data_IF_775526389682
#
_entry.id   IF_775526389682
#
_cell.length_a   1.000
_cell.length_b   1.000
_cell.length_c   1.000
_cell.angle_alpha   90.00
_cell.angle_beta   90.00
_cell.angle_gamma   90.00
#
_symmetry.space_group_name_H-M   'P 1'
#
loop_
_entity.id
_entity.type
_entity.pdbx_description
1 polymer ?
#
# COMPACT_ATOMS: atom_id res chain seq x y z
N UNK A 1 13.37 -6.27 -10.15
CA UNK A 1 14.28 -6.31 -9.97
C UNK A 1 15.43 -5.77 -8.71
N UNK A 2 16.01 -6.92 -8.53
CA UNK A 2 16.44 -6.50 -6.78
C UNK A 2 17.44 -4.86 -7.24
N UNK A 3 17.25 -4.02 -6.23
CA UNK A 3 17.77 -2.62 -6.38
C UNK A 3 19.47 -2.87 -6.38
N UNK A 4 20.10 -1.68 -7.20
CA UNK A 4 21.73 -2.55 -7.14
C UNK A 4 22.21 -1.30 -5.65
N UNK A 5 21.47 -0.70 -5.12
CA UNK A 5 21.63 -0.48 -3.71
C UNK A 5 21.09 -1.29 -2.64
N UNK A 6 21.64 -1.53 -1.87
CA UNK A 6 21.34 -2.36 -0.42
C UNK A 6 21.33 -1.26 0.58
N UNK A 7 22.23 -0.07 0.61
CA UNK A 7 22.56 1.10 1.60
C UNK A 7 22.35 2.14 1.34
N UNK A 8 21.85 3.23 2.19
CA UNK A 8 21.68 4.94 1.91
C UNK A 8 22.26 5.21 3.10
N UNK A 9 22.85 6.68 2.76
CA UNK A 9 22.69 7.42 4.16
C UNK A 9 22.25 9.04 4.03
N UNK A 10 21.78 9.04 4.81
CA UNK A 10 20.41 10.46 4.96
C UNK A 10 20.46 10.91 6.73
N UNK A 11 20.73 12.32 6.59
CA UNK A 11 20.97 13.16 8.11
C UNK A 11 21.94 12.46 8.84
N UNK A 12 23.10 11.75 8.36
CA UNK A 12 23.95 11.03 9.04
C UNK A 12 24.06 9.85 9.81
N UNK A 13 22.83 8.92 9.33
CA UNK A 13 22.57 8.03 9.53
C UNK A 13 22.45 6.70 8.08
N UNK A 14 23.19 5.69 7.99
CA UNK A 14 23.36 4.67 7.15
C UNK A 14 22.10 3.51 7.50
N UNK A 15 21.41 3.27 6.53
CA UNK A 15 20.18 2.45 6.71
C UNK A 15 20.69 1.50 5.21
N UNK A 16 20.53 0.31 5.80
CA UNK A 16 21.14 -1.30 4.92
C UNK A 16 20.28 -2.12 5.04
N UNK A 17 19.09 -2.53 3.97
CA UNK A 17 18.57 -3.41 3.64
C UNK A 17 19.94 -5.26 3.99
N UNK A 18 18.95 -5.64 4.73
CA UNK A 18 20.05 -6.96 5.43
C UNK A 18 19.32 -8.01 4.69
N UNK A 19 17.93 -8.26 4.95
CA UNK A 19 17.72 -9.44 4.23
C UNK A 19 15.84 -9.81 4.00
N UNK A 20 15.12 -10.40 3.66
CA UNK A 20 13.80 -10.76 2.89
C UNK A 20 13.76 -12.09 3.11
N UNK A 21 12.81 -12.27 3.97
CA UNK A 21 12.54 -13.81 4.46
C UNK A 21 11.19 -13.96 4.32
N UNK A 22 10.44 -14.83 3.27
CA UNK A 22 9.14 -15.55 3.32
C UNK A 22 8.84 -17.02 4.60
N UNK A 23 8.04 -16.79 5.11
CA UNK A 23 7.46 -17.59 6.02
C UNK A 23 5.74 -17.98 5.91
N UNK A 24 5.00 -18.83 5.73
CA UNK A 24 3.63 -19.17 6.11
C UNK A 24 2.97 -18.03 5.58
N UNK A 25 2.97 -17.29 4.30
CA UNK A 25 2.45 -16.28 3.44
C UNK A 25 2.60 -15.03 4.42
N UNK A 26 3.80 -15.18 4.81
CA UNK A 26 4.50 -13.83 5.60
C UNK A 26 5.76 -13.78 4.95
N UNK A 27 6.13 -11.94 4.82
CA UNK A 27 6.95 -11.64 4.48
C UNK A 27 7.62 -10.89 5.53
N UNK A 28 9.17 -11.45 5.84
CA UNK A 28 9.91 -10.69 6.98
C UNK A 28 10.93 -9.54 5.86
N UNK A 29 11.28 -8.30 6.16
CA UNK A 29 12.25 -7.67 6.02
C UNK A 29 12.83 -6.78 6.94
N UNK A 30 14.21 -7.20 6.97
CA UNK A 30 14.95 -6.60 7.89
C UNK A 30 15.87 -5.28 7.06
N UNK A 31 16.59 -4.11 8.34
CA UNK A 31 17.28 -3.17 7.76
C UNK A 31 18.39 -2.86 9.40
N UNK A 32 19.41 -2.76 8.75
CA UNK A 32 20.39 -2.00 9.78
C UNK A 32 20.23 -0.81 9.80
N UNK A 33 20.41 0.14 10.95
CA UNK A 33 20.57 1.66 11.14
C UNK A 33 21.41 1.74 11.97
N UNK A 34 22.66 2.50 11.78
CA UNK A 34 23.51 3.27 12.19
C UNK A 34 24.29 4.74 11.98
N UNK A 35 24.21 5.08 13.29
CA UNK A 35 24.36 6.80 13.26
C UNK A 35 26.01 6.56 13.01
N UNK A 36 26.49 7.77 11.94
CA UNK A 36 27.50 8.09 11.58
C UNK A 36 28.00 8.92 12.56
N UNK A 37 29.37 9.45 12.43
CA UNK A 37 30.01 10.49 12.80
C UNK A 37 29.03 11.64 12.45
N UNK A 38 28.38 11.84 11.40
CA UNK A 38 27.98 13.11 11.05
C UNK A 38 26.49 13.14 11.11
N UNK A 39 26.47 12.55 12.18
CA UNK A 39 24.87 12.31 12.96
C UNK A 39 24.70 13.50 13.87
N UNK A 40 24.08 14.81 13.95
CA UNK A 40 24.20 15.96 14.48
C UNK A 40 23.01 15.69 15.77
N UNK A 41 22.24 14.51 15.55
CA UNK A 41 21.17 14.33 16.61
C UNK A 41 20.45 12.60 16.40
N UNK A 42 20.35 12.26 17.66
CA UNK A 42 19.32 11.52 17.74
C UNK A 42 18.58 10.94 16.53
N UNK A 43 18.50 9.41 15.83
CA UNK A 43 17.17 9.28 15.21
C UNK A 43 16.29 9.15 15.98
N UNK A 44 15.17 9.96 15.78
CA UNK A 44 13.67 9.59 16.34
C UNK A 44 12.80 8.47 15.96
N UNK A 45 13.02 8.38 14.67
CA UNK A 45 11.97 7.36 13.70
C UNK A 45 12.53 7.56 12.15
N UNK A 46 12.25 6.18 12.16
CA UNK A 46 12.54 6.01 10.24
C UNK A 46 11.66 5.42 9.69
N UNK A 47 11.06 5.48 7.81
CA UNK A 47 10.06 5.01 7.55
C UNK A 47 10.82 4.45 6.56
N UNK A 48 10.37 2.98 5.97
CA UNK A 48 10.66 2.23 4.64
C UNK A 48 9.40 2.56 4.00
N UNK A 49 9.23 3.14 2.86
CA UNK A 49 8.33 3.18 2.02
C UNK A 49 8.03 1.25 1.73
N UNK A 50 6.35 1.18 1.51
CA UNK A 50 6.03 0.37 0.82
C UNK A 50 5.07 0.13 0.04
N UNK A 51 5.37 -0.60 -1.31
CA UNK A 51 4.40 -1.30 -2.83
C UNK A 51 4.69 0.34 -3.14
N UNK A 52 5.29 1.27 -3.76
CA UNK A 52 5.36 2.83 -3.95
C UNK A 52 4.75 2.70 -5.53
N UNK A 53 4.54 1.34 -6.02
CA UNK A 53 3.70 0.72 -7.20
C UNK A 53 2.67 0.95 -7.32
N UNK A 54 1.79 0.45 -5.55
CA UNK A 54 0.39 0.19 -5.34
C UNK A 54 -0.03 0.36 -3.58
N UNK A 55 0.37 1.72 -3.21
CA UNK A 55 0.44 2.10 -2.31
C UNK A 55 -1.09 1.85 -1.53
N UNK A 56 -2.47 1.96 -2.04
CA UNK A 56 -3.17 1.71 -1.97
C UNK A 56 -3.69 0.18 -1.25
N UNK A 57 -2.79 -0.81 -2.20
CA UNK A 57 -2.87 -2.27 -1.62
C UNK A 57 -2.44 -2.92 -0.45
N UNK A 58 -0.95 -2.09 -0.23
CA UNK A 58 -0.10 -1.72 1.26
C UNK A 58 -1.50 -1.05 2.53
N UNK A 59 -1.89 -0.11 1.78
CA UNK A 59 -2.90 0.83 3.10
C UNK A 59 -4.24 -0.02 3.62
N UNK A 60 -4.50 -0.85 2.71
CA UNK A 60 -5.90 -1.28 2.88
C UNK A 60 -5.75 -3.16 3.53
N UNK A 61 -4.25 -3.77 2.67
CA UNK A 61 -4.85 -5.27 2.76
C UNK A 61 -3.87 -5.88 3.40
N UNK A 62 -2.36 -5.19 3.35
CA UNK A 62 -1.05 -5.49 3.82
C UNK A 62 -0.69 -5.00 4.97
N UNK A 63 -1.34 -5.79 6.16
CA UNK A 63 -1.17 -5.33 7.71
C UNK A 63 0.00 -5.97 8.60
N UNK A 64 0.55 -5.70 9.30
CA UNK A 64 1.78 -5.64 9.94
C UNK A 64 1.80 -6.66 11.05
N UNK A 65 2.46 -7.49 10.87
CA UNK A 65 2.23 -8.87 11.91
C UNK A 65 2.62 -8.46 13.05
N UNK A 66 4.23 -8.08 12.95
CA UNK A 66 5.02 -8.06 14.12
C UNK A 66 5.91 -7.06 13.81
N UNK A 67 7.09 -6.43 14.35
CA UNK A 67 7.91 -5.70 14.39
C UNK A 67 8.90 -5.94 15.31
N UNK A 68 10.09 -6.01 14.98
CA UNK A 68 11.40 -6.35 16.44
C UNK A 68 12.24 -5.47 15.72
N UNK A 69 13.09 -5.30 17.28
CA UNK A 69 14.66 -4.27 17.31
C UNK A 69 15.60 -5.38 18.08
N UNK A 70 16.71 -5.04 17.48
CA UNK A 70 17.99 -5.94 18.35
C UNK A 70 19.44 -4.48 18.18
N UNK A 71 19.58 -4.68 19.39
CA UNK A 71 20.76 -2.92 19.27
C UNK A 71 21.88 -4.06 19.36
N UNK A 72 22.96 -3.54 18.56
CA UNK A 72 24.88 -3.95 19.02
C UNK A 72 24.36 -5.39 19.14
N UNK A 73 23.53 -5.93 18.30
CA UNK A 73 23.90 -7.71 17.84
C UNK A 73 23.25 -8.17 19.34
N UNK A 74 22.71 -7.45 20.41
CA UNK A 74 22.14 -7.80 21.45
C UNK A 74 20.91 -9.06 21.64
N UNK A 75 20.04 -9.40 22.38
CA UNK A 75 18.79 -9.88 22.21
C UNK A 75 17.59 -9.11 21.52
N UNK A 76 16.88 -9.92 20.30
CA UNK A 76 15.77 -9.49 19.93
C UNK A 76 14.42 -9.45 20.94
N UNK A 77 14.02 -7.40 20.60
CA UNK A 77 12.76 -7.60 21.14
C UNK A 77 11.94 -6.64 20.52
N UNK A 78 10.55 -6.59 21.31
CA UNK A 78 9.76 -6.08 20.26
C UNK A 78 10.10 -4.39 19.94
N UNK A 79 9.40 -3.79 18.64
CA UNK A 79 9.84 -2.64 18.24
C UNK A 79 8.18 -1.89 18.40
N UNK A 80 8.32 -0.94 18.42
CA UNK A 80 7.12 0.06 17.76
C UNK A 80 7.56 0.87 16.57
N UNK A 81 6.27 0.24 15.93
CA UNK A 81 6.07 0.26 14.28
C UNK A 81 4.26 0.71 14.30
N UNK A 82 4.11 1.45 13.20
CA UNK A 82 2.99 1.87 12.94
C UNK A 82 2.66 2.01 11.29
N UNK A 83 2.29 1.60 10.18
CA UNK A 83 1.75 1.96 9.01
C UNK A 83 1.36 3.63 9.26
N UNK A 84 2.22 4.22 8.33
CA UNK A 84 2.04 5.81 8.23
C UNK A 84 1.56 5.92 7.03
N UNK A 85 0.65 7.40 6.28
CA UNK A 85 0.32 7.88 5.49
C UNK A 85 1.00 9.57 5.83
N UNK A 86 2.33 9.56 5.48
CA UNK A 86 2.97 11.06 5.86
C UNK A 86 3.02 11.73 4.18
N UNK A 87 1.55 12.80 3.90
CA UNK A 87 2.07 13.48 2.84
C UNK A 87 2.83 14.61 3.08
N UNK A 88 3.64 14.68 2.39
CA UNK A 88 4.92 16.08 2.74
C UNK A 88 4.37 17.32 2.15
N UNK A 89 4.25 18.24 3.52
CA UNK A 89 3.64 19.72 3.48
C UNK A 89 4.21 20.65 2.37
N UNK A 90 5.54 19.95 1.92
CA UNK A 90 7.03 21.13 1.46
C UNK A 90 7.13 21.14 -0.19
N UNK A 91 6.23 20.15 -0.69
CA UNK A 91 6.61 19.81 -1.65
C UNK A 91 7.97 19.03 -2.43
N UNK A 92 9.03 19.33 -1.65
CA UNK A 92 10.37 19.17 -2.28
C UNK A 92 10.99 17.99 -1.49
N UNK A 93 9.84 16.41 -1.00
CA UNK A 93 10.29 15.60 -0.66
C UNK A 93 9.09 14.35 -0.63
N UNK A 94 9.66 13.33 -0.84
CA UNK A 94 8.97 11.83 -1.39
C UNK A 94 7.96 11.84 -0.31
N UNK A 95 6.14 11.91 -0.91
CA UNK A 95 5.18 11.21 -0.22
C UNK A 95 5.74 10.07 0.49
N UNK A 96 5.93 9.42 1.48
CA UNK A 96 5.93 8.08 2.38
C UNK A 96 5.12 7.25 2.77
N UNK A 97 4.20 6.60 2.20
CA UNK A 97 3.53 5.50 2.85
C UNK A 97 3.79 3.95 3.08
N UNK A 98 4.40 4.10 4.33
CA UNK A 98 4.71 2.65 4.58
C UNK A 98 5.03 2.30 5.93
N UNK A 99 5.91 1.79 6.69
CA UNK A 99 5.79 1.34 8.09
C UNK A 99 7.22 2.34 8.58
N UNK A 100 6.95 2.97 9.88
CA UNK A 100 7.27 3.73 10.54
C UNK A 100 7.73 3.08 11.96
N UNK A 101 8.72 3.01 12.00
CA UNK A 101 9.66 2.54 13.43
C UNK A 101 9.85 4.28 14.73
N UNK A 102 8.75 3.56 15.59
CA UNK A 102 9.20 5.29 16.26
C UNK A 102 10.23 5.09 17.50
N UNK A 103 11.51 4.52 17.36
CA UNK A 103 12.57 4.38 17.93
C UNK A 103 13.59 5.15 17.90
N UNK A 104 14.24 5.18 18.91
CA UNK A 104 15.43 6.21 19.10
C UNK A 104 16.50 5.33 18.74
N UNK A 105 17.57 6.19 17.85
CA UNK A 105 19.17 5.30 17.47
C UNK A 105 19.83 6.25 17.63
N UNK A 106 20.81 6.20 18.93
CA UNK A 106 21.82 6.68 18.98
C UNK A 106 23.27 7.14 18.04
N UNK A 107 23.94 8.21 17.51
CA UNK A 107 25.35 7.96 16.89
C UNK A 107 25.99 7.19 16.98
N UNK A 108 26.23 6.77 17.54
CA UNK A 108 27.26 5.55 17.61
C UNK A 108 26.37 4.23 17.61
N UNK A 109 24.83 3.63 17.74
CA UNK A 109 24.44 2.57 17.67
C UNK A 109 24.33 1.93 16.89
N UNK A 110 24.10 0.79 16.66
CA UNK A 110 23.57 0.03 15.56
C UNK A 110 22.22 -1.04 16.20
N UNK A 111 21.31 -0.60 15.23
CA UNK A 111 19.78 -1.26 15.50
C UNK A 111 19.00 -1.82 14.30
N UNK A 112 19.44 -3.16 14.38
CA UNK A 112 18.64 -4.17 13.30
C UNK A 112 17.24 -3.77 13.64
N UNK A 113 16.19 -3.38 12.40
CA UNK A 113 14.57 -3.57 12.88
C UNK A 113 14.45 -4.38 11.73
N UNK A 114 13.59 -5.42 12.21
CA UNK A 114 12.41 -5.80 11.15
C UNK A 114 11.33 -6.00 11.02
N UNK A 115 10.50 -5.90 10.38
CA UNK A 115 8.90 -5.77 10.10
C UNK A 115 8.73 -7.12 9.58
N UNK A 116 7.19 -7.91 9.71
CA UNK A 116 6.82 -8.75 9.37
C UNK A 116 5.14 -8.35 8.74
N UNK A 117 4.55 -8.65 7.61
CA UNK A 117 3.86 -8.40 6.96
C UNK A 117 2.94 -9.65 6.24
N UNK A 118 1.64 -9.71 6.56
CA UNK A 118 0.84 -10.53 6.01
C UNK A 118 0.41 -11.11 4.72
N UNK A 119 1.54 -10.44 3.61
CA UNK A 119 1.95 -10.59 2.45
C UNK A 119 3.20 -11.31 1.67
N UNK A 120 2.53 -12.08 0.87
CA UNK A 120 4.65 -12.22 -0.03
C UNK A 120 4.22 -11.32 -0.77
N UNK A 121 5.29 -10.47 -0.55
CA UNK A 121 6.21 -8.95 -0.94
C UNK A 121 7.40 -9.26 -1.90
N UNK A 122 7.60 -8.67 -3.24
CA UNK A 122 8.72 -9.05 -4.02
C UNK A 122 9.73 -7.69 -3.21
N UNK A 123 10.63 -7.63 -4.07
CA UNK A 123 11.75 -6.95 -3.96
C UNK A 123 12.41 -5.79 -4.58
N UNK A 124 12.32 -4.85 -4.65
CA UNK A 124 12.46 -3.36 -5.43
C UNK A 124 12.87 -2.31 -4.73
N UNK A 125 13.65 -1.36 -5.40
CA UNK A 125 13.59 -0.11 -5.14
C UNK A 125 13.23 0.53 -4.00
N UNK A 126 12.98 0.93 -3.20
CA UNK A 126 12.23 1.31 -2.29
C UNK A 126 12.27 2.91 -1.65
N UNK A 127 11.96 3.82 -1.27
CA UNK A 127 12.15 5.11 -0.56
C UNK A 127 12.52 5.09 0.58
N UNK A 128 13.43 5.82 1.63
CA UNK A 128 13.79 5.79 2.70
C UNK A 128 13.55 6.97 3.39
N UNK A 129 13.00 7.52 4.39
CA UNK A 129 12.92 8.76 5.35
C UNK A 129 13.25 8.37 6.57
N UNK A 130 13.72 9.56 7.52
CA UNK A 130 14.02 9.70 8.86
C UNK A 130 13.87 10.76 9.21
N UNK A 131 13.60 10.85 10.72
CA UNK A 131 13.34 12.46 11.29
C UNK A 131 14.64 12.22 12.88
N UNK A 132 15.68 13.33 12.55
CA UNK A 132 16.39 13.08 13.06
C UNK A 132 16.76 14.72 13.54
N UNK A 133 16.73 15.45 14.77
CA UNK A 133 16.77 16.74 15.61
C UNK A 133 15.65 17.70 14.94
N UNK A 134 14.78 17.18 13.45
CA UNK A 134 13.82 18.12 12.51
C UNK A 134 12.55 17.16 13.01
N UNK A 135 11.53 18.28 12.59
CA UNK A 135 10.13 17.92 12.79
C UNK A 135 9.65 17.26 11.21
N UNK A 136 10.21 17.09 10.38
CA UNK A 136 9.82 16.47 9.09
C UNK A 136 10.54 15.66 8.44
N UNK A 137 10.40 14.82 8.19
CA UNK A 137 11.23 13.40 7.30
C UNK A 137 12.29 14.64 6.20
N UNK A 138 13.23 13.80 6.39
CA UNK A 138 14.40 13.97 5.52
C UNK A 138 13.85 12.39 4.66
N UNK A 139 13.77 12.72 3.21
CA UNK A 139 13.87 11.87 1.86
C UNK A 139 14.70 12.16 1.07
N UNK A 140 15.09 11.60 0.20
CA UNK A 140 15.85 11.34 -1.19
C UNK A 140 15.28 10.49 -2.14
N UNK A 141 14.72 11.76 -3.29
CA UNK A 141 14.53 10.57 -4.44
C UNK A 141 15.57 9.59 -4.94
N UNK A 142 16.79 9.95 -4.83
CA UNK A 142 18.02 9.86 -5.40
C UNK A 142 18.74 8.55 -4.54
N UNK A 143 17.95 8.03 -3.68
CA UNK A 143 18.93 7.05 -2.60
C UNK A 143 17.52 5.84 -2.29
N UNK A 144 17.57 5.46 -3.11
CA UNK A 144 16.76 4.31 -2.74
C UNK A 144 17.64 3.10 -2.67
N UNK A 145 16.61 2.47 -1.65
CA UNK A 145 17.57 0.86 -1.45
C UNK A 145 16.20 -0.29 -1.64
N UNK A 146 17.02 -1.37 -1.51
CA UNK A 146 15.85 -2.77 -1.60
C UNK A 146 15.31 -2.30 -0.48
N UNK A 147 13.58 -2.71 -0.73
CA UNK A 147 12.34 -2.96 0.10
C UNK A 147 11.50 -3.47 -0.40
N UNK A 148 10.32 -3.45 0.49
CA UNK A 148 9.04 -4.44 -0.47
C UNK A 148 8.35 -3.51 -1.22
N UNK A 149 8.30 -4.15 -2.66
CA UNK A 149 7.43 -4.14 -3.52
C UNK A 149 6.03 -4.99 -3.78
N UNK A 150 4.86 -4.45 -3.48
CA UNK A 150 3.70 -5.97 -4.02
C UNK A 150 3.87 -6.26 -5.59
N UNK A 151 3.69 -7.40 -5.70
CA UNK A 151 4.18 -7.80 -6.96
C UNK A 151 3.00 -7.23 -8.07
N UNK A 152 4.01 -6.25 -9.09
CA UNK A 152 3.69 -6.00 -10.06
C UNK A 152 2.41 -7.09 -10.83
N UNK A 153 1.37 -6.43 -10.69
CA UNK A 153 0.12 -7.28 -11.33
C UNK A 153 0.31 -6.99 -12.61
N UNK A 154 0.89 -8.28 -13.01
CA UNK A 154 1.35 -8.05 -14.80
C UNK A 154 0.00 -7.09 -15.57
N UNK A 155 0.55 -5.99 -16.19
CA UNK A 155 -0.59 -5.14 -16.60
C UNK A 155 -2.12 -5.98 -16.96
N UNK A 156 -2.78 -5.52 -16.30
CA UNK A 156 -3.90 -6.33 -15.71
C UNK A 156 -4.25 -6.32 -17.45
N UNK A 157 -4.88 -7.15 -18.21
CA UNK A 157 -5.30 -7.40 -19.55
C UNK A 157 -5.67 -5.85 -20.03
N UNK A 158 -5.31 -5.57 -21.01
CA UNK A 158 -5.97 -4.20 -21.39
C UNK A 158 -7.71 -4.17 -21.17
N UNK A 159 -8.01 -3.45 -20.51
CA UNK A 159 -9.35 -3.47 -19.85
C UNK A 159 -10.01 -4.09 -18.61
N UNK A 160 -8.82 -4.02 -18.07
CA UNK A 160 -8.71 -4.53 -16.56
C UNK A 160 -8.45 -3.43 -15.14
N UNK A 161 -9.22 -2.71 -14.51
CA UNK A 161 -8.38 -1.83 -13.33
C UNK A 161 -9.08 -2.81 -11.80
N UNK A 162 -8.41 -2.53 -10.80
CA UNK A 162 -8.76 -3.26 -9.30
C UNK A 162 -8.45 -1.85 -8.59
N UNK A 163 -9.55 -1.50 -7.89
CA UNK A 163 -9.91 -0.73 -6.93
C UNK A 163 -10.01 -1.41 -5.22
N UNK A 164 -9.12 -1.09 -4.29
CA UNK A 164 -9.32 -1.43 -3.26
C UNK A 164 -10.75 -0.81 -2.17
N UNK A 165 -11.75 -1.86 -1.73
CA UNK A 165 -12.42 -1.22 -0.31
C UNK A 165 -12.17 -1.22 0.76
N UNK A 166 -12.91 -1.16 1.70
CA UNK A 166 -12.76 -1.60 3.40
C UNK A 166 -13.81 -1.00 3.83
N UNK A 167 -14.32 -1.59 4.60
CA UNK A 167 -15.38 -1.61 6.58
C UNK A 167 -15.10 -1.99 7.50
N UNK A 168 -15.53 -1.76 8.79
CA UNK A 168 -15.74 -1.97 10.05
C UNK A 168 -16.71 -2.63 10.24
N UNK A 169 -16.87 -3.38 10.99
CA UNK A 169 -18.16 -4.58 11.62
C UNK A 169 -17.75 -4.48 13.05
N UNK A 170 -19.00 -4.49 13.88
CA UNK A 170 -18.79 -4.96 15.26
C UNK A 170 -19.97 -5.82 15.59
N UNK A 171 -19.38 -6.86 15.92
CA UNK A 171 -19.51 -8.39 16.43
C UNK A 171 -20.25 -8.52 17.81
N UNK A 172 -21.58 -8.62 18.53
CA UNK A 172 -22.06 -8.75 19.48
C UNK A 172 -20.92 -10.01 20.21
N UNK A 173 -21.27 -9.65 21.48
CA UNK A 173 -21.02 -10.43 22.58
C UNK A 173 -21.53 -11.64 22.18
N UNK A 174 -20.82 -13.06 22.66
CA UNK A 174 -21.54 -14.48 22.15
C UNK A 174 -21.61 -14.59 21.01
N UNK A 175 -21.18 -13.87 20.14
CA UNK A 175 -21.31 -14.33 18.50
C UNK A 175 -19.62 -14.24 18.72
N UNK A 176 -19.12 -15.09 17.47
CA UNK A 176 -17.26 -15.36 16.68
C UNK A 176 -17.69 -15.11 15.17
N UNK A 177 -17.12 -15.19 13.87
CA UNK A 177 -17.24 -15.05 12.85
C UNK A 177 -17.03 -17.05 12.72
N UNK A 178 -18.06 -16.96 11.51
CA UNK A 178 -17.92 -18.25 10.84
C UNK A 178 -16.58 -18.37 9.98
N UNK A 179 -16.14 -19.52 10.55
CA UNK A 179 -14.97 -20.01 9.54
C UNK A 179 -14.99 -21.29 8.64
N UNK A 180 -14.53 -21.03 7.19
CA UNK A 180 -15.13 -21.94 6.37
C UNK A 180 -13.54 -22.03 5.62
N UNK A 181 -12.70 -23.22 5.62
CA UNK A 181 -11.61 -23.36 4.79
C UNK A 181 -10.21 -22.28 5.45
N UNK A 182 -10.59 -22.30 6.80
CA UNK A 182 -9.72 -21.34 7.40
C UNK A 182 -9.70 -20.01 7.39
N UNK A 183 -10.44 -20.07 6.44
CA UNK A 183 -11.11 -18.09 6.16
C UNK A 183 -12.25 -17.49 6.65
N UNK A 184 -12.72 -16.77 7.34
CA UNK A 184 -13.83 -15.55 7.76
C UNK A 184 -14.83 -16.15 6.53
N UNK A 185 -16.28 -16.66 6.84
CA UNK A 185 -17.56 -16.44 5.71
C UNK A 185 -17.88 -14.76 5.25
N UNK A 186 -17.27 -14.27 4.24
CA UNK A 186 -18.28 -13.14 3.67
C UNK A 186 -18.39 -13.16 2.72
N UNK A 187 -19.53 -12.28 2.33
CA UNK A 187 -20.67 -11.58 1.30
C UNK A 187 -20.69 -10.24 0.93
N UNK A 188 -20.63 -10.15 -0.79
CA UNK A 188 -20.36 -8.82 -0.79
C UNK A 188 -21.31 -8.38 -2.15
N UNK A 189 -21.74 -7.23 -2.09
CA UNK A 189 -22.70 -7.43 -3.44
C UNK A 189 -22.42 -5.69 -3.26
N UNK A 190 -22.22 -4.77 -4.97
CA UNK A 190 -22.71 -3.79 -5.15
C UNK A 190 -24.38 -3.24 -5.12
N UNK A 191 -24.43 -2.19 -4.17
CA UNK A 191 -25.79 -1.92 -4.42
C UNK A 191 -26.15 -0.37 -4.92
N UNK A 192 -24.84 0.27 -5.34
CA UNK A 192 -25.31 1.47 -5.97
C UNK A 192 -23.94 1.69 -6.82
N UNK A 193 -24.12 2.28 -8.46
CA UNK A 193 -22.99 2.57 -9.15
C UNK A 193 -22.96 3.80 -9.77
N UNK A 194 -22.46 4.70 -9.76
CA UNK A 194 -22.76 5.87 -10.31
C UNK A 194 -20.85 6.32 -11.02
N UNK A 195 -20.66 5.38 -11.51
CA UNK A 195 -19.30 5.97 -12.56
C UNK A 195 -19.77 5.82 -14.09
N UNK A 196 -18.78 7.16 -14.76
CA UNK A 196 -18.90 7.06 -15.96
C UNK A 196 -17.56 7.89 -16.71
N UNK A 197 -17.68 7.71 -17.68
CA UNK A 197 -16.64 8.33 -18.16
C UNK A 197 -16.34 9.35 -19.07
N UNK A 198 -15.37 10.17 -18.34
CA UNK A 198 -15.09 11.31 -18.79
C UNK A 198 -13.93 11.76 -19.87
N UNK A 199 -14.33 11.88 -21.14
CA UNK A 199 -13.03 12.16 -22.40
C UNK A 199 -13.04 13.67 -22.17
N UNK A 200 -11.21 13.60 -22.30
CA UNK A 200 -10.82 14.50 -22.17
C UNK A 200 -9.29 15.19 -23.19
N UNK A 201 -8.69 15.67 -22.92
CA UNK A 201 -7.11 16.12 -23.49
C UNK A 201 -6.14 15.95 -22.34
N UNK A 202 -4.96 15.39 -22.17
CA UNK A 202 -3.61 16.16 -21.59
C UNK A 202 -2.45 16.41 -22.77
N UNK A 203 -1.92 17.28 -21.84
CA UNK A 203 -0.65 17.87 -22.69
C UNK A 203 0.87 16.99 -22.26
N UNK A 204 1.29 15.71 -23.01
CA UNK A 204 2.21 15.17 -23.06
C UNK A 204 3.46 15.90 -23.68
N UNK A 205 4.57 16.15 -23.05
CA UNK A 205 5.74 16.31 -23.27
C UNK A 205 6.29 14.89 -23.91
N UNK A 206 6.97 14.96 -24.92
CA UNK A 206 7.43 14.41 -25.69
C UNK A 206 9.14 15.10 -26.72
N UNK A 207 10.25 14.22 -26.87
CA UNK A 207 11.59 14.84 -27.50
C UNK A 207 11.87 13.98 -28.47
N UNK A 208 12.06 14.93 -29.78
CA UNK A 208 12.42 14.51 -30.73
C UNK A 208 14.22 14.47 -31.06
N UNK A 209 14.81 13.83 -31.60
CA UNK A 209 15.77 14.20 -31.20
C UNK A 209 16.17 14.64 -33.28
N UNK A 210 16.57 16.15 -33.73
CA UNK A 210 16.64 16.50 -35.61
C UNK A 210 18.39 16.74 -34.85
N UNK A 211 19.34 15.96 -36.10
CA UNK A 211 20.26 16.46 -36.50
C UNK A 211 21.09 16.82 -35.22
N UNK A 212 21.11 15.86 -33.99
CA UNK A 212 21.97 15.95 -32.74
C UNK A 212 21.21 16.86 -32.20
N UNK A 213 20.24 17.49 -32.28
CA UNK A 213 19.78 18.71 -31.25
C UNK A 213 18.21 18.16 -30.54
N UNK A 214 17.76 17.50 -29.45
CA UNK A 214 17.26 17.85 -29.10
C UNK A 214 15.92 18.71 -28.74
N UNK A 215 14.70 18.39 -29.42
CA UNK A 215 13.63 19.32 -29.25
C UNK A 215 12.34 18.81 -28.35
N UNK A 216 12.26 19.50 -26.91
CA UNK A 216 11.04 18.99 -26.55
C UNK A 216 10.04 19.52 -26.96
N UNK A 217 8.75 19.15 -27.12
CA UNK A 217 7.76 19.48 -28.06
C UNK A 217 6.48 19.13 -26.88
N UNK A 218 5.34 19.84 -26.80
CA UNK A 218 4.02 19.90 -26.39
C UNK A 218 2.88 18.68 -26.86
N UNK A 219 1.96 17.97 -26.83
CA UNK A 219 1.63 17.37 -27.67
C UNK A 219 -0.03 17.11 -26.80
N UNK A 220 -1.15 17.33 -27.11
CA UNK A 220 -2.68 17.27 -26.64
C UNK A 220 -2.67 15.53 -26.95
N UNK A 221 -2.62 14.83 -26.32
CA UNK A 221 -3.05 13.14 -26.07
C UNK A 221 -4.79 13.10 -25.59
N UNK A 222 -5.11 12.42 -26.46
CA UNK A 222 -6.82 11.93 -25.87
C UNK A 222 -6.68 11.21 -24.59
N UNK A 223 -7.07 11.65 -23.34
CA UNK A 223 -7.48 11.44 -21.82
C UNK A 223 -8.43 10.58 -21.70
N UNK A 224 -9.18 9.76 -21.17
CA UNK A 224 -10.39 9.15 -20.91
C UNK A 224 -10.14 8.31 -19.41
N UNK A 225 -11.13 9.20 -18.60
CA UNK A 225 -11.20 9.22 -17.31
C UNK A 225 -12.20 8.60 -16.41
N UNK A 226 -12.30 7.48 -15.52
CA UNK A 226 -12.99 7.17 -14.83
C UNK A 226 -13.48 7.87 -13.42
N UNK A 227 -14.63 8.34 -13.72
CA UNK A 227 -15.08 9.36 -12.42
C UNK A 227 -16.45 8.40 -11.87
N UNK A 228 -16.53 8.34 -10.46
CA UNK A 228 -17.81 8.26 -9.57
C UNK A 228 -17.28 7.63 -8.40
N UNK A 229 -18.86 6.90 -7.64
CA UNK A 229 -18.76 6.26 -6.57
C UNK A 229 -19.29 5.07 -7.19
N UNK A 230 -19.02 3.87 -6.08
CA UNK A 230 -19.67 2.52 -6.28
C UNK A 230 -19.57 2.35 -4.31
N UNK A 231 -20.93 2.00 -4.53
CA UNK A 231 -21.81 1.65 -3.03
C UNK A 231 -21.31 -0.08 -2.98
N UNK A 232 -20.40 -0.83 -1.76
CA UNK A 232 -20.73 -1.98 -1.74
C UNK A 232 -20.75 -2.00 -0.03
N UNK A 233 -22.04 -3.29 -0.57
CA UNK A 233 -22.59 -3.91 1.08
C UNK A 233 -21.66 -5.13 1.15
N UNK A 234 -21.13 -5.03 2.50
CA UNK A 234 -20.37 -6.40 2.89
C UNK A 234 -21.22 -7.45 4.30
N UNK A 235 -21.11 -8.38 4.13
CA UNK A 235 -21.82 -9.05 5.29
C UNK A 235 -20.98 -10.15 6.18
N UNK A 236 -20.65 -9.67 6.90
CA UNK A 236 -19.52 -10.88 7.83
C UNK A 236 -20.62 -12.24 8.48
N UNK A 237 -20.64 -13.39 8.18
CA UNK A 237 -21.31 -14.65 8.94
C UNK A 237 -20.74 -14.55 10.44
N UNK A 238 -21.85 -14.85 11.17
CA UNK A 238 -21.20 -14.90 12.84
C UNK A 238 -22.42 -16.32 13.29
N UNK A 239 -21.87 -16.74 13.90
CA UNK A 239 -22.51 -17.71 14.64
C UNK A 239 -22.46 -17.84 16.32
N UNK A 240 -23.49 -17.72 16.87
CA UNK A 240 -23.29 -18.26 18.90
C UNK A 240 -23.67 -19.76 19.02
N UNK A 241 -23.12 -20.56 17.61
CA UNK A 241 -22.65 -22.09 17.91
C UNK A 241 -24.48 -22.58 17.83
N UNK A 242 -25.81 -22.20 17.90
CA UNK A 242 -26.93 -22.57 17.51
C UNK A 242 -27.45 -21.83 16.47
N UNK A 243 -27.09 -20.21 16.02
CA UNK A 243 -27.80 -19.88 14.93
C UNK A 243 -26.81 -19.04 14.66
N UNK A 244 -26.83 -19.15 12.81
CA UNK A 244 -26.05 -18.55 11.91
C UNK A 244 -26.41 -16.87 11.86
N UNK A 245 -26.27 -15.99 11.37
CA UNK A 245 -26.61 -14.46 11.64
C UNK A 245 -25.26 -13.55 10.40
N UNK A 246 -26.12 -12.63 10.18
CA UNK A 246 -24.91 -11.64 9.71
C UNK A 246 -25.26 -10.27 10.39
N UNK A 247 -23.27 -9.68 10.25
CA UNK A 247 -23.61 -8.14 10.81
C UNK A 247 -22.96 -7.69 8.94
N UNK A 248 -23.74 -6.66 8.92
CA UNK A 248 -23.52 -5.77 7.46
C UNK A 248 -22.55 -5.06 7.77
N UNK A 249 -21.42 -4.19 7.02
CA UNK A 249 -21.63 -2.71 6.57
C UNK A 249 -21.68 -2.41 5.69
N UNK A 250 -21.22 -1.38 5.06
CA UNK A 250 -21.15 -0.36 3.72
C UNK A 250 -20.37 0.45 3.79
N UNK A 251 -19.27 0.30 2.48
CA UNK A 251 -18.46 1.14 2.25
C UNK A 251 -18.63 2.05 1.03
N UNK A 252 -18.55 3.45 0.98
CA UNK A 252 -18.30 4.12 -0.38
C UNK A 252 -17.03 3.86 -1.07
N UNK A 253 -16.68 3.29 -2.28
CA UNK A 253 -15.41 3.44 -3.27
C UNK A 253 -15.46 4.22 -4.23
N UNK A 254 -15.20 5.65 -3.62
CA UNK A 254 -15.23 6.45 -4.46
C UNK A 254 -14.12 6.67 -5.68
N UNK A 255 -13.49 6.83 -6.53
CA UNK A 255 -12.69 6.96 -7.38
C UNK A 255 -12.50 8.89 -7.15
N UNK A 256 -11.47 8.80 -5.93
CA UNK A 256 -11.04 10.21 -5.52
C UNK A 256 -10.18 11.06 -6.63
N UNK A 257 -9.15 9.89 -6.85
CA UNK A 257 -8.10 10.30 -7.89
C UNK A 257 -8.85 9.26 -9.35
N UNK A 258 -8.48 11.08 -10.53
CA UNK A 258 -8.87 10.54 -11.88
C UNK A 258 -8.56 9.03 -12.40
N UNK A 259 -9.39 7.89 -12.53
CA UNK A 259 -8.47 6.88 -12.61
C UNK A 259 -8.80 6.90 -14.43
N UNK A 260 -7.37 6.82 -14.72
CA UNK A 260 -7.08 7.00 -16.44
C UNK A 260 -7.32 5.90 -16.15
N UNK A 261 -8.20 5.04 -17.90
CA UNK A 261 -8.50 4.07 -18.79
C UNK A 261 -8.22 4.38 -19.90
N UNK A 262 -7.02 3.69 -20.12
CA UNK A 262 -6.54 3.39 -22.08
C UNK A 262 -6.74 2.22 -22.48
N UNK A 263 -7.12 2.31 -23.89
CA UNK A 263 -6.90 1.28 -24.89
C UNK A 263 -5.03 1.44 -24.86
N UNK A 264 -4.46 0.39 -24.62
CA UNK A 264 -3.29 0.33 -25.17
C UNK A 264 -2.67 0.29 -26.61
N UNK A 265 -1.66 0.80 -27.07
CA UNK A 265 -1.11 1.26 -28.40
C UNK A 265 -2.48 1.18 -29.62
N UNK A 266 -4.20 2.14 -29.20
CA UNK A 266 -4.73 2.97 -29.87
C UNK A 266 -5.10 4.40 -29.46
N UNK A 267 -5.71 5.22 -30.00
CA UNK A 267 -6.27 6.42 -29.89
C UNK A 267 -8.06 6.20 -29.45
N UNK A 268 -8.13 4.98 -29.49
CA UNK A 268 -9.53 4.67 -29.44
C UNK A 268 -9.94 4.82 -27.56
N UNK A 269 -11.58 5.61 -27.27
CA UNK A 269 -11.63 5.39 -26.04
C UNK A 269 -12.46 3.62 -25.36
N UNK A 270 -12.12 3.24 -24.43
CA UNK A 270 -12.93 2.45 -23.87
C UNK A 270 -14.10 2.48 -23.75
N UNK A 271 -14.70 1.52 -23.56
CA UNK A 271 -16.49 1.15 -24.06
C UNK A 271 -16.81 0.15 -22.43
N UNK A 272 -17.94 0.17 -22.46
CA UNK A 272 -18.85 -1.18 -21.82
C UNK A 272 -18.04 -1.57 -20.24
N UNK A 273 -18.10 -0.59 -19.28
CA UNK A 273 -17.62 -0.33 -18.11
C UNK A 273 -18.51 -1.27 -17.70
N UNK A 274 -17.79 -2.42 -17.23
CA UNK A 274 -18.34 -3.37 -15.77
C UNK A 274 -17.38 -3.38 -14.24
N UNK A 275 -18.47 -3.48 -13.06
CA UNK A 275 -17.80 -3.30 -11.99
C UNK A 275 -17.97 -4.41 -11.16
N UNK A 276 -17.50 -5.16 -10.70
CA UNK A 276 -17.91 -6.67 -9.79
C UNK A 276 -16.70 -6.42 -8.77
N UNK A 277 -17.02 -7.45 -7.78
CA UNK A 277 -16.32 -7.93 -6.30
C UNK A 277 -15.59 -8.86 -6.94
N UNK A 278 -14.39 -8.81 -6.33
CA UNK A 278 -13.51 -10.05 -6.47
C UNK A 278 -13.62 -10.99 -5.42
N UNK A 279 -14.59 -12.05 -5.59
CA UNK A 279 -14.67 -12.50 -4.25
C UNK A 279 -13.67 -13.18 -3.34
N UNK A 280 -12.62 -14.05 -4.29
CA UNK A 280 -11.18 -14.16 -3.66
C UNK A 280 -10.45 -13.32 -2.96
N UNK A 281 -10.63 -12.12 -3.30
CA UNK A 281 -10.05 -10.91 -2.38
C UNK A 281 -10.37 -10.43 -1.10
N UNK A 282 -11.85 -11.05 -0.59
CA UNK A 282 -12.31 -10.59 0.63
C UNK A 282 -11.72 -11.29 1.53
N UNK A 283 -11.48 -10.68 2.62
CA UNK A 283 -10.76 -10.97 4.08
C UNK A 283 -11.54 -10.10 5.19
N UNK A 284 -11.40 -10.92 6.35
CA UNK A 284 -12.10 -10.19 7.64
C UNK A 284 -10.88 -10.35 8.65
N UNK A 285 -10.28 -9.46 9.29
CA UNK A 285 -9.21 -9.27 10.06
C UNK A 285 -9.94 -8.82 11.83
N UNK A 286 -9.43 -9.47 12.67
CA UNK A 286 -10.03 -9.07 14.08
C UNK A 286 -9.09 -8.27 14.33
N UNK A 287 -9.65 -6.75 14.68
CA UNK A 287 -9.09 -4.96 15.05
C UNK A 287 -8.69 -4.90 16.69
N UNK A 288 -9.91 -4.94 17.28
CA UNK A 288 -10.00 -4.83 18.82
C UNK A 288 -11.00 -5.56 19.15
N UNK A 289 -11.42 -5.54 20.63
CA UNK A 289 -12.60 -5.70 21.37
C UNK A 289 -12.56 -4.52 22.48
N UNK A 290 -13.88 -3.90 22.80
CA UNK A 290 -14.07 -3.32 23.53
C UNK A 290 -15.69 -3.36 24.12
N UNK A 291 -15.88 -3.27 25.53
CA UNK A 291 -16.95 -3.27 26.33
C UNK A 291 -18.14 -4.71 25.47
N UNK A 292 -17.34 -5.87 25.55
CA UNK A 292 -18.24 -7.41 25.01
C UNK A 292 -18.11 -7.36 23.40
N UNK A 293 -18.23 -6.10 23.21
CA UNK A 293 -18.16 -6.37 21.24
C UNK A 293 -16.56 -6.19 20.93
N UNK A 294 -16.54 -7.29 19.87
CA UNK A 294 -15.45 -7.77 18.83
C UNK A 294 -15.75 -6.64 17.56
N UNK A 295 -14.38 -5.83 16.87
CA UNK A 295 -14.25 -5.00 15.54
C UNK A 295 -13.69 -5.69 14.49
N UNK A 296 -14.11 -6.35 13.42
CA UNK A 296 -13.41 -6.38 12.34
C UNK A 296 -13.54 -5.38 11.42
N UNK A 297 -12.20 -5.63 10.93
CA UNK A 297 -12.05 -5.19 9.38
C UNK A 297 -12.18 -5.78 8.02
N UNK A 298 -12.95 -5.85 7.34
CA UNK A 298 -13.70 -6.40 5.97
C UNK A 298 -12.54 -5.62 5.28
N UNK A 299 -12.10 -6.54 4.20
CA UNK A 299 -11.21 -5.39 3.30
C UNK A 299 -11.89 -6.62 1.58
N UNK A 300 -11.73 -6.10 0.59
CA UNK A 300 -11.38 -6.77 -0.81
C UNK A 300 -11.25 -5.69 -1.94
N UNK A 301 -11.86 -6.28 -3.13
CA UNK A 301 -11.38 -5.58 -4.41
C UNK A 301 -12.42 -5.51 -5.16
N UNK A 302 -12.65 -4.48 -5.93
CA UNK A 302 -13.43 -3.77 -6.89
C UNK A 302 -12.65 -4.30 -7.94
N UNK A 303 -12.95 -5.25 -8.80
CA UNK A 303 -12.47 -5.51 -10.21
C UNK A 303 -13.57 -4.24 -11.25
N UNK A 304 -12.78 -3.40 -12.69
CA UNK A 304 -13.57 -2.59 -12.91
C UNK A 304 -13.26 -3.47 -14.22
N UNK A 305 -13.89 -3.79 -15.28
CA UNK A 305 -13.52 -4.11 -16.80
C UNK A 305 -13.95 -3.28 -17.83
N UNK A 306 -13.68 -2.83 -18.79
CA UNK A 306 -13.89 -1.82 -19.91
C UNK A 306 -13.57 -2.70 -21.46
N UNK A 307 -13.94 -2.59 -22.32
CA UNK A 307 -13.89 -3.11 -23.70
C UNK A 307 -12.97 -2.05 -24.23
N UNK A 308 -11.62 -2.25 -25.23
CA UNK A 308 -10.75 -1.65 -25.77
C UNK A 308 -11.18 -2.04 -27.57
N UNK A 309 -12.52 -0.89 -28.11
CA UNK A 309 -12.56 -1.31 -29.72
C UNK A 309 -11.33 -1.56 -30.57
N UNK A 310 -11.53 -2.18 -31.61
CA UNK A 310 -10.51 -2.54 -32.80
C UNK A 310 -10.46 -1.27 -33.40
#
# INVERSE_FOLDING_TARGET
MACERTSVTIGGYQITFVSRTIIDNTTQFCYDVVGTPDAEHDLNNFVVEICPNNPNQFINFVNIVNCTKQINGGPVSDANCEKVTKPNPSGNQVNLIGIKFDESVATDETARFCFTLNAILDEDCVNVGLKAGTDVFQTTPSQTINGPVCEQVSPLPPGIKTVPFCCYVSVPEGFEPVISEEQPVITSAIVSNCTFLCEGTEIGTGTVIVDTTEITCDFEMPKTDLLGCVCVQNALEITDGEQVSWVCCNDSVCIEETLCVSCPDTSVLPTDVQITVDPESLDATFVDSCAGKSAFKITGLIVITFTCPD
#
